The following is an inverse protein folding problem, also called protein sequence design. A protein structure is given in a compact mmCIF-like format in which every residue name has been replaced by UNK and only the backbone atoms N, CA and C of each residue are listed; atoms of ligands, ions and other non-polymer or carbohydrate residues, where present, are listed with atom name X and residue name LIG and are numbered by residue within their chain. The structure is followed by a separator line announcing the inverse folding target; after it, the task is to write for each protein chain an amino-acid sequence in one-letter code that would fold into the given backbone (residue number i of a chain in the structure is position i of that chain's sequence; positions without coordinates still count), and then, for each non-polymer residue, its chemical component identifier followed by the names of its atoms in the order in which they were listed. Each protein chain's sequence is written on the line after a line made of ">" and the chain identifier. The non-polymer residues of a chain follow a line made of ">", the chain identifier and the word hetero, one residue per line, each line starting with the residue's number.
data_IF_956496036254
#
_entry.id   IF_956496036254
#
_cell.length_a   1.000
_cell.length_b   1.000
_cell.length_c   1.000
_cell.angle_alpha   90.00
_cell.angle_beta   90.00
_cell.angle_gamma   90.00
#
_symmetry.space_group_name_H-M   'P 1'
#
loop_
_entity.id
_entity.type
_entity.pdbx_description
1 polymer ?
#
# COMPACT_ATOMS: atom_id res chain seq x y z
N UNK A 1 2.31 -8.71 -25.14
CA UNK A 1 1.36 -8.98 -23.99
C UNK A 1 2.74 -10.24 -23.60
N UNK A 2 2.77 -11.25 -23.91
CA UNK A 2 3.96 -12.24 -23.64
C UNK A 2 5.24 -11.83 -22.69
N UNK A 3 6.21 -11.26 -23.28
CA UNK A 3 6.95 -10.44 -23.10
C UNK A 3 6.98 -9.45 -21.46
N UNK A 4 5.88 -9.06 -21.23
CA UNK A 4 5.45 -8.22 -20.30
C UNK A 4 5.53 -8.84 -19.04
N UNK A 5 4.34 -10.05 -19.52
CA UNK A 5 4.10 -10.90 -18.45
C UNK A 5 5.01 -11.47 -17.41
N UNK A 6 6.16 -12.18 -18.83
CA UNK A 6 7.65 -12.54 -18.12
C UNK A 6 8.13 -11.85 -17.40
N UNK A 7 8.59 -10.29 -18.01
CA UNK A 7 9.53 -9.56 -16.99
C UNK A 7 9.19 -9.25 -15.77
N UNK A 8 7.42 -9.33 -15.71
CA UNK A 8 6.82 -9.01 -14.19
C UNK A 8 6.99 -10.35 -13.27
N UNK A 9 6.83 -11.81 -14.00
CA UNK A 9 7.48 -12.65 -13.72
C UNK A 9 8.81 -13.05 -13.02
N UNK A 10 9.76 -12.23 -14.07
CA UNK A 10 11.56 -12.65 -13.59
C UNK A 10 11.37 -11.44 -12.65
N UNK A 11 11.04 -10.40 -12.54
CA UNK A 11 11.41 -9.58 -11.61
C UNK A 11 10.78 -10.49 -10.11
N UNK A 12 9.68 -10.57 -10.09
CA UNK A 12 9.09 -10.84 -8.59
C UNK A 12 9.69 -12.25 -8.51
N UNK A 13 10.65 -13.17 -9.20
CA UNK A 13 10.86 -14.16 -8.65
C UNK A 13 12.94 -13.83 -8.45
N UNK A 14 12.93 -12.99 -8.54
CA UNK A 14 14.19 -12.19 -8.24
C UNK A 14 14.60 -11.69 -6.74
N UNK A 15 12.88 -11.79 -5.86
CA UNK A 15 13.18 -11.74 -4.69
C UNK A 15 12.82 -13.02 -3.83
N UNK A 16 12.60 -13.91 -4.43
CA UNK A 16 12.61 -15.50 -3.72
C UNK A 16 13.95 -16.07 -3.50
N UNK A 17 13.47 -16.23 -1.94
CA UNK A 17 15.05 -16.20 -0.93
C UNK A 17 15.99 -15.25 -0.54
N UNK A 18 15.69 -13.95 -1.20
CA UNK A 18 15.83 -12.86 0.24
C UNK A 18 14.81 -12.75 1.53
N UNK A 19 15.52 -13.22 2.84
CA UNK A 19 14.38 -13.52 4.07
C UNK A 19 14.00 -11.82 4.12
N UNK A 20 12.79 -11.54 3.47
CA UNK A 20 12.38 -10.07 3.84
C UNK A 20 11.90 -10.45 5.49
N UNK A 21 13.13 -9.39 6.39
CA UNK A 21 12.90 -9.54 7.83
C UNK A 21 11.47 -8.33 7.77
N UNK A 22 9.77 -9.27 7.56
CA UNK A 22 8.96 -8.49 7.85
C UNK A 22 8.61 -8.16 9.23
N UNK A 23 9.42 -7.64 9.72
CA UNK A 23 9.03 -7.32 11.40
C UNK A 23 7.52 -6.69 11.36
N UNK A 24 7.11 -6.94 12.73
CA UNK A 24 5.66 -5.81 12.54
C UNK A 24 5.37 -4.59 12.03
N UNK A 25 4.71 -4.17 11.03
CA UNK A 25 4.64 -3.15 10.12
C UNK A 25 3.34 -2.44 9.64
N UNK A 26 3.03 -1.81 10.78
CA UNK A 26 1.76 -0.96 9.93
C UNK A 26 2.03 -0.17 8.81
N UNK A 27 1.20 -0.17 7.61
CA UNK A 27 1.18 0.49 6.31
C UNK A 27 0.21 1.10 6.13
N UNK A 28 0.06 2.63 5.83
CA UNK A 28 -1.30 2.78 5.25
C UNK A 28 -1.09 2.44 3.80
N UNK A 29 -2.55 1.58 3.12
CA UNK A 29 -2.77 1.59 2.10
C UNK A 29 -4.06 2.68 1.77
N UNK A 30 -4.27 2.67 0.47
CA UNK A 30 -4.98 4.19 -0.66
C UNK A 30 -5.86 3.03 -1.60
N UNK A 31 -7.17 3.16 -1.95
CA UNK A 31 -7.66 2.74 -2.68
C UNK A 31 -8.40 4.37 -3.18
N UNK A 32 -8.50 4.23 -4.50
CA UNK A 32 -8.97 5.42 -5.21
C UNK A 32 -9.14 4.59 -6.77
N UNK A 33 -10.33 4.10 -6.62
CA UNK A 33 -10.40 3.33 -7.86
C UNK A 33 -11.95 3.83 -8.83
N UNK A 34 -12.07 3.48 -10.16
CA UNK A 34 -13.66 3.22 -10.63
C UNK A 34 -13.54 2.21 -11.40
N UNK A 35 -14.62 1.62 -10.87
CA UNK A 35 -14.93 0.25 -11.58
C UNK A 35 -16.34 0.84 -12.15
N UNK A 36 -16.67 0.78 -13.21
CA UNK A 36 -18.10 1.02 -13.95
C UNK A 36 -18.58 1.83 -13.78
N UNK A 37 -19.68 2.08 -13.13
CA UNK A 37 -20.28 3.05 -12.56
C UNK A 37 -20.42 3.39 -10.40
N UNK A 38 -19.11 2.86 -10.18
CA UNK A 38 -18.79 2.42 -8.77
C UNK A 38 -17.40 3.38 -8.61
N UNK A 39 -17.47 4.28 -8.19
CA UNK A 39 -16.14 5.34 -7.35
C UNK A 39 -16.00 4.73 -5.81
N UNK A 40 -14.93 4.33 -5.41
CA UNK A 40 -14.45 4.03 -4.30
C UNK A 40 -13.19 4.48 -3.66
N UNK A 41 -13.16 5.17 -2.97
CA UNK A 41 -12.37 5.88 -1.96
C UNK A 41 -12.31 5.60 -0.74
N UNK A 42 -10.75 4.96 0.00
CA UNK A 42 -10.56 4.36 1.17
C UNK A 42 -9.30 4.75 1.53
N UNK A 43 -9.04 4.52 2.86
CA UNK A 43 -7.23 4.45 3.51
C UNK A 43 -7.74 3.60 4.55
N UNK A 44 -6.55 2.63 4.82
CA UNK A 44 -6.66 1.87 6.12
C UNK A 44 -5.72 1.55 6.45
N UNK A 45 -5.06 1.22 7.52
CA UNK A 45 -3.71 0.69 7.93
C UNK A 45 -4.04 -0.91 7.78
N UNK A 46 -3.05 -1.32 7.28
CA UNK A 46 -2.64 -2.54 7.01
C UNK A 46 -1.40 -3.31 7.64
N UNK A 47 -1.08 -4.20 8.73
CA UNK A 47 -0.30 -4.88 9.03
C UNK A 47 0.42 -5.90 8.14
N UNK A 48 1.44 -5.92 7.20
CA UNK A 48 2.27 -7.09 6.17
C UNK A 48 3.09 -7.96 7.17
N UNK A 49 3.03 -7.83 8.74
CA UNK A 49 3.35 -9.49 9.40
C UNK A 49 2.42 -10.20 9.38
N UNK A 50 1.26 -9.78 9.22
CA UNK A 50 0.51 -10.64 9.50
C UNK A 50 -0.07 -11.32 8.64
N UNK A 51 0.45 -12.82 8.53
CA UNK A 51 0.46 -13.68 7.10
C UNK A 51 -1.01 -14.00 6.84
N UNK A 52 -1.63 -14.34 7.89
CA UNK A 52 -3.36 -14.28 8.10
C UNK A 52 -4.68 -13.38 7.32
N UNK A 53 -3.66 -12.00 7.21
CA UNK A 53 -4.54 -11.38 6.69
C UNK A 53 -4.39 -11.46 4.81
N UNK A 54 -5.91 -11.94 4.48
CA UNK A 54 -6.26 -11.87 2.79
C UNK A 54 -6.54 -10.88 2.60
N UNK A 55 -6.40 -10.07 1.42
CA UNK A 55 -6.81 -9.12 0.69
C UNK A 55 -8.07 -9.54 0.27
N UNK A 56 -8.33 -10.51 -0.53
CA UNK A 56 -9.70 -11.02 -0.48
C UNK A 56 -10.98 -11.05 -0.02
N UNK A 57 -10.30 -11.19 1.08
CA UNK A 57 -11.40 -11.45 2.47
C UNK A 57 -11.72 -10.00 3.16
N UNK A 58 -10.61 -9.15 3.27
CA UNK A 58 -10.79 -8.12 3.59
C UNK A 58 -11.69 -7.44 2.42
N UNK A 59 -11.43 -7.17 1.30
CA UNK A 59 -12.17 -6.97 0.28
C UNK A 59 -13.40 -7.30 0.44
N UNK A 60 -13.86 -8.74 0.06
CA UNK A 60 -15.20 -8.73 0.35
C UNK A 60 -16.15 -8.12 1.47
N UNK A 61 -15.62 -8.49 2.73
CA UNK A 61 -15.78 -7.41 4.13
C UNK A 61 -16.22 -6.18 3.55
N UNK A 62 -15.51 -5.35 2.84
CA UNK A 62 -15.49 -4.08 2.70
C UNK A 62 -16.81 -3.75 2.11
N UNK A 63 -16.75 -4.96 0.78
CA UNK A 63 -18.01 -4.16 -0.05
C UNK A 63 -19.30 -4.69 0.39
N UNK A 64 -19.35 -5.61 1.72
CA UNK A 64 -20.50 -6.22 1.87
C UNK A 64 -20.94 -5.05 3.09
N UNK A 65 -19.73 -4.80 4.05
CA UNK A 65 -19.96 -3.38 4.66
C UNK A 65 -20.98 -1.73 4.27
N UNK A 66 -20.01 -1.79 2.79
CA UNK A 66 -20.28 -0.61 2.26
C UNK A 66 -21.51 -1.12 1.02
N UNK A 67 -22.42 -1.94 1.22
CA UNK A 67 -23.25 -2.54 0.36
C UNK A 67 -22.97 -1.92 -1.12
N UNK A 68 -22.13 -2.41 -1.56
CA UNK A 68 -21.73 -2.29 -2.78
C UNK A 68 -21.94 -3.58 -3.72
N UNK A 69 -22.62 -3.86 -4.86
CA UNK A 69 -23.26 -5.02 -5.28
C UNK A 69 -22.62 -5.01 -6.73
N UNK A 70 -21.66 -4.52 -6.82
CA UNK A 70 -20.90 -4.96 -8.28
C UNK A 70 -19.31 -5.59 -8.33
N UNK A 71 -20.13 -6.81 -8.73
CA UNK A 71 -18.95 -7.94 -8.62
C UNK A 71 -17.26 -7.84 -8.82
N UNK A 72 -17.50 -6.78 -9.55
CA UNK A 72 -15.51 -6.59 -10.03
C UNK A 72 -14.88 -5.77 -9.30
N UNK A 73 -15.80 -5.17 -8.26
CA UNK A 73 -15.28 -4.10 -7.12
C UNK A 73 -14.41 -4.70 -6.32
N UNK A 74 -14.72 -5.89 -5.90
CA UNK A 74 -14.19 -6.37 -4.69
C UNK A 74 -12.67 -6.90 -5.34
N UNK A 75 -12.83 -7.74 -6.37
CA UNK A 75 -11.65 -8.36 -7.05
C UNK A 75 -10.78 -7.23 -7.10
N UNK A 76 -10.81 -6.05 -7.69
CA UNK A 76 -10.07 -5.02 -8.02
C UNK A 76 -9.46 -4.00 -7.16
N UNK A 77 -10.00 -4.11 -5.70
CA UNK A 77 -9.42 -3.86 -4.06
C UNK A 77 -8.73 -4.91 -3.62
N UNK A 78 -8.82 -6.06 -4.06
CA UNK A 78 -7.75 -6.73 -3.54
C UNK A 78 -6.73 -6.56 -4.52
N UNK A 79 -6.93 -6.84 -5.57
CA UNK A 79 -5.22 -5.98 -6.47
C UNK A 79 -4.46 -5.46 -6.24
N UNK A 80 -5.08 -4.29 -5.76
CA UNK A 80 -5.02 -2.55 -5.57
C UNK A 80 -4.00 -2.77 -3.79
N UNK A 81 -5.04 -3.75 -3.22
CA UNK A 81 -3.95 -3.66 -1.75
C UNK A 81 -2.30 -4.47 -2.31
N UNK A 82 -2.96 -5.84 -3.11
CA UNK A 82 -1.81 -7.00 -3.29
C UNK A 82 -0.70 -5.95 -3.96
N UNK A 83 -0.85 -4.98 -4.88
CA UNK A 83 0.04 -4.26 -5.72
C UNK A 83 0.76 -3.22 -4.87
N UNK A 84 0.00 -2.33 -4.10
CA UNK A 84 0.79 -1.83 -2.59
C UNK A 84 1.35 -2.67 -2.01
N UNK A 85 1.09 -3.78 -1.59
CA UNK A 85 2.20 -4.75 -0.52
C UNK A 85 3.45 -4.91 -1.68
N UNK A 86 3.38 -5.38 -2.89
CA UNK A 86 4.39 -5.37 -3.41
C UNK A 86 5.12 -4.50 -3.53
N UNK A 87 5.07 -3.24 -3.97
CA UNK A 87 5.95 -1.90 -3.91
C UNK A 87 6.48 -1.61 -2.83
N UNK A 88 5.95 -1.94 -1.73
CA UNK A 88 5.99 -1.80 -0.15
C UNK A 88 7.49 -2.98 0.00
N UNK A 89 7.11 -4.16 -0.66
CA UNK A 89 8.15 -4.96 -0.43
C UNK A 89 9.43 -4.95 -1.35
N UNK A 90 9.58 -4.43 -2.33
CA UNK A 90 10.45 -4.06 -3.43
C UNK A 90 11.28 -3.13 -3.05
N UNK A 91 10.50 -1.95 -2.28
CA UNK A 91 11.19 -0.66 -1.89
C UNK A 91 11.64 -1.33 -0.44
N UNK A 92 11.48 -2.36 0.63
CA UNK A 92 12.42 -2.67 1.57
C UNK A 92 13.59 -3.57 1.07
N UNK A 93 13.46 -4.30 -0.01
CA UNK A 93 14.71 -4.87 -0.40
C UNK A 93 15.63 -4.31 -0.74
N UNK A 94 14.99 -3.07 -2.07
CA UNK A 94 16.33 -2.45 -2.53
C UNK A 94 16.77 -1.42 -1.13
N UNK A 95 16.25 -1.22 -0.93
CA UNK A 95 16.92 -0.25 0.57
C UNK A 95 17.72 -1.21 1.44
N UNK A 96 17.74 -2.62 1.90
CA UNK A 96 18.59 -2.99 2.04
C UNK A 96 19.91 -3.67 1.33
N UNK A 97 19.55 -3.87 0.01
CA UNK A 97 20.63 -4.27 -0.69
C UNK A 97 21.79 -2.24 -0.86
N UNK A 98 21.20 -1.91 -0.52
CA UNK A 98 21.52 -0.03 -0.68
C UNK A 98 22.57 -0.22 0.05
N UNK A 99 22.21 -0.50 1.82
CA UNK A 99 22.75 -0.56 2.84
C UNK A 99 23.58 -1.42 3.08
N UNK A 100 23.94 -2.64 2.39
CA UNK A 100 24.88 -4.21 2.30
C UNK A 100 25.61 -3.31 1.70
N UNK A 101 26.01 -2.62 0.50
CA UNK A 101 27.13 -2.23 -0.45
C UNK A 101 27.55 -1.10 0.37
N UNK A 102 26.75 -0.26 1.07
CA UNK A 102 27.47 1.12 2.13
C UNK A 102 28.32 0.37 3.25
N UNK A 103 28.03 -0.77 4.00
CA UNK A 103 28.75 -1.70 4.70
C UNK A 103 30.06 -2.23 4.48
N UNK A 104 30.22 -1.71 3.22
CA UNK A 104 31.28 -3.05 2.76
C UNK A 104 32.76 -1.69 2.67
N UNK A 105 32.62 -0.27 3.46
CA UNK A 105 33.07 0.74 2.94
C UNK A 105 33.30 1.59 4.11
N UNK A 106 34.01 0.92 5.46
CA UNK A 106 34.41 1.05 6.30
C UNK A 106 34.88 0.35 7.56
N UNK A 107 36.23 -0.47 7.69
CA UNK A 107 36.70 -1.23 8.44
C UNK A 107 37.89 -0.03 8.84
N UNK A 108 37.42 0.59 9.80
CA UNK A 108 38.49 0.79 10.82
C UNK A 108 37.81 1.78 11.89
N UNK A 109 37.90 0.95 13.21
CA UNK A 109 37.40 1.35 14.56
C UNK A 109 38.27 1.58 15.39
N UNK A 110 38.38 2.04 16.87
CA UNK A 110 36.70 2.42 17.34
C UNK A 110 37.17 3.81 18.36
N UNK A 111 36.04 4.73 18.80
CA UNK A 111 36.02 4.95 19.90
C UNK A 111 34.21 5.64 20.13
N UNK A 112 34.45 5.10 21.31
CA UNK A 112 32.63 5.44 21.74
C UNK A 112 31.74 6.63 21.57
N UNK A 113 31.11 5.88 20.64
CA UNK A 113 29.52 7.07 20.37
C UNK A 113 28.77 5.95 19.84
N UNK A 114 27.58 5.66 21.16
CA UNK A 114 26.32 4.53 20.65
C UNK A 114 25.50 5.63 20.28
N UNK A 115 25.56 6.08 18.95
CA UNK A 115 24.70 6.65 17.97
C UNK A 115 23.54 5.77 17.56
N UNK A 116 23.01 4.85 18.28
CA UNK A 116 21.50 3.86 17.74
C UNK A 116 20.71 4.96 16.65
N UNK A 117 21.62 5.02 15.41
CA UNK A 117 20.66 5.45 14.14
C UNK A 117 20.55 4.21 13.24
N UNK A 118 20.79 2.84 13.90
CA UNK A 118 20.36 1.86 12.80
C UNK A 118 19.82 0.64 13.31
N UNK A 119 19.02 1.00 14.34
CA UNK A 119 18.13 0.05 14.73
C UNK A 119 17.17 0.52 15.61
N UNK A 120 15.88 1.08 14.75
CA UNK A 120 14.66 1.87 14.82
C UNK A 120 13.87 1.81 13.74
N UNK A 121 13.69 0.08 13.29
CA UNK A 121 12.48 -0.75 12.68
C UNK A 121 10.91 -0.79 13.63
N UNK A 122 10.79 -0.12 14.73
CA UNK A 122 9.74 -0.20 15.64
C UNK A 122 8.89 1.23 15.50
N UNK A 123 9.06 2.06 15.13
CA UNK A 123 8.87 3.76 14.40
C UNK A 123 7.58 3.78 13.62
N UNK A 124 6.73 2.89 12.80
CA UNK A 124 5.63 3.22 12.11
C UNK A 124 4.42 3.07 13.05
N UNK A 125 4.74 2.76 14.46
CA UNK A 125 3.56 2.83 15.27
C UNK A 125 2.51 3.80 16.21
N UNK A 126 4.16 4.77 16.30
CA UNK A 126 3.99 6.37 16.72
C UNK A 126 3.86 7.34 15.97
N UNK A 127 3.95 7.21 14.53
CA UNK A 127 3.18 8.19 13.57
C UNK A 127 1.69 7.70 13.75
N UNK A 128 1.12 6.61 13.51
CA UNK A 128 -0.45 6.24 13.75
C UNK A 128 -0.91 6.64 14.77
N UNK A 129 -0.43 6.24 15.85
CA UNK A 129 -1.09 5.96 17.19
C UNK A 129 -0.19 6.66 18.03
N UNK A 130 0.36 7.58 17.79
CA UNK A 130 1.34 8.61 18.82
C UNK A 130 2.21 8.00 19.78
N UNK A 131 2.82 8.87 20.47
CA UNK A 131 3.42 8.18 21.85
C UNK A 131 2.71 7.53 22.98
N UNK A 132 1.51 7.99 23.09
CA UNK A 132 1.11 6.74 24.06
C UNK A 132 -0.13 5.60 23.57
N UNK A 133 0.30 5.22 22.01
CA UNK A 133 -0.51 4.39 21.52
C UNK A 133 -2.05 4.61 21.40
N UNK A 134 -2.78 5.64 21.50
CA UNK A 134 -4.11 6.16 21.08
C UNK A 134 -4.67 5.29 20.20
N UNK A 135 -5.73 4.37 20.31
CA UNK A 135 -6.90 4.12 19.47
C UNK A 135 -7.44 4.65 19.26
N UNK A 136 -7.98 5.89 19.61
CA UNK A 136 -8.62 6.88 18.85
C UNK A 136 -7.53 8.02 17.95
N UNK A 137 -7.86 7.76 16.84
CA UNK A 137 -7.20 8.61 15.76
C UNK A 137 -7.98 10.46 16.34
N UNK A 138 -7.44 11.24 15.60
CA UNK A 138 -6.89 12.36 15.81
C UNK A 138 -8.14 12.95 15.05
N UNK A 139 -9.19 13.82 15.30
CA UNK A 139 -9.99 14.76 14.83
C UNK A 139 -10.30 14.96 13.15
N UNK A 140 -8.86 15.49 13.24
CA UNK A 140 -8.14 16.34 12.16
C UNK A 140 -8.05 15.02 10.60
N UNK A 141 -7.59 14.09 10.95
CA UNK A 141 -7.85 13.19 10.47
C UNK A 141 -8.79 12.46 9.89
N UNK A 142 -9.93 12.64 10.73
CA UNK A 142 -10.80 11.40 10.57
C UNK A 142 -10.98 11.48 8.78
N UNK A 143 -11.22 12.20 8.12
CA UNK A 143 -11.90 11.95 6.60
C UNK A 143 -10.64 11.18 6.16
N UNK A 144 -9.54 11.23 6.30
CA UNK A 144 -8.63 10.25 5.58
C UNK A 144 -9.26 8.87 5.61
N UNK A 145 -9.89 8.50 6.69
CA UNK A 145 -10.18 6.93 6.84
C UNK A 145 -11.76 6.88 6.72
N UNK A 146 -12.66 7.85 6.09
CA UNK A 146 -13.53 7.29 6.20
C UNK A 146 -14.20 6.76 4.62
N UNK A 147 -14.55 5.59 4.45
CA UNK A 147 -14.32 5.04 3.07
C UNK A 147 -15.73 6.05 2.72
N UNK A 148 -15.39 6.48 1.24
CA UNK A 148 -16.12 6.87 0.63
C UNK A 148 -16.99 6.32 -1.06
N UNK A 149 -18.22 6.10 -1.20
CA UNK A 149 -18.96 5.28 -2.29
C UNK A 149 -19.91 6.15 -2.94
N UNK A 150 -19.37 6.38 -4.44
CA UNK A 150 -19.89 7.33 -4.90
C UNK A 150 -20.71 6.15 -6.51
N UNK A 151 -21.76 6.47 -6.71
CA UNK A 151 -22.23 5.71 -7.62
C UNK A 151 -22.73 7.01 -8.83
N UNK A 152 -21.91 6.71 -10.03
CA UNK A 152 -22.04 7.07 -10.91
C UNK A 152 -23.50 7.19 -12.04
N UNK A 153 -24.27 7.93 -12.55
CA UNK A 153 -25.30 7.89 -13.62
C UNK A 153 -24.53 7.53 -14.83
N UNK A 154 -25.28 6.21 -15.58
CA UNK A 154 -24.88 6.69 -17.12
C UNK A 154 -24.40 8.19 -18.10
N UNK A 155 -25.22 8.96 -17.74
CA UNK A 155 -24.82 10.54 -18.15
C UNK A 155 -23.92 10.77 -17.78
N UNK A 156 -23.63 10.93 -16.26
CA UNK A 156 -22.46 11.67 -16.05
C UNK A 156 -21.11 10.57 -16.18
N UNK A 157 -21.37 9.26 -16.20
CA UNK A 157 -20.07 8.68 -16.81
C UNK A 157 -19.38 9.13 -17.98
N UNK A 158 -20.65 9.62 -19.10
CA UNK A 158 -20.07 10.08 -20.36
C UNK A 158 -19.02 11.23 -20.39
N UNK A 159 -19.71 12.13 -19.32
CA UNK A 159 -19.23 13.56 -19.01
C UNK A 159 -17.81 13.60 -18.28
N UNK A 160 -17.92 12.50 -17.78
CA UNK A 160 -16.31 12.18 -16.69
C UNK A 160 -14.79 11.86 -17.76
N UNK A 161 -15.48 11.00 -18.61
CA UNK A 161 -14.62 10.23 -19.45
C UNK A 161 -14.87 11.33 -20.50
N UNK A 162 -15.02 12.09 -20.69
CA UNK A 162 -14.48 13.13 -21.75
C UNK A 162 -14.06 14.09 -21.55
N UNK A 163 -13.94 14.41 -20.06
CA UNK A 163 -13.80 15.42 -19.34
C UNK A 163 -12.17 14.75 -18.84
N UNK A 164 -11.94 13.58 -18.44
CA UNK A 164 -10.38 12.96 -18.47
C UNK A 164 -9.78 12.72 -19.76
N UNK A 165 -10.62 12.09 -20.91
CA UNK A 165 -9.59 12.39 -22.07
C UNK A 165 -9.12 13.27 -22.94
N UNK A 166 -9.88 14.31 -22.40
CA UNK A 166 -9.58 16.19 -22.72
C UNK A 166 -8.10 16.48 -21.67
N UNK A 167 -8.31 15.97 -20.40
CA UNK A 167 -7.19 16.70 -19.60
C UNK A 167 -6.20 15.67 -19.51
N UNK A 168 -6.12 14.43 -20.09
CA UNK A 168 -4.92 13.14 -20.68
C UNK A 168 -4.38 13.76 -22.06
N UNK A 169 -5.19 14.55 -22.80
CA UNK A 169 -4.55 15.36 -24.44
C UNK A 169 -3.66 16.52 -23.94
N UNK A 170 -4.10 17.04 -22.83
CA UNK A 170 -4.05 18.63 -23.03
C UNK A 170 -2.43 18.18 -21.27
N UNK A 171 -1.84 17.01 -21.40
CA UNK A 171 -0.90 16.70 -20.05
C UNK A 171 0.17 16.35 -21.04
#
# INVERSE_FOLDING_TARGET
>A
MLHSIQGQLTEFRSYEGEEMQIREKIVPLKIDLRINNTVIRDQFLWDIGNLDSDPEEFARTLCDDLNITDPEVGPAIAVSIREQLYEIASQSVSAMREAARVSKKGRRAPEFASNSKAMNNSLDLFKYFGSKGSVVRKRKEWYLYEPVVDVITNEEVGVTDATEEINSRNA
#
